data_IF_602188582916
#
_entry.id   IF_602188582916
#
_cell.length_a   1.000
_cell.length_b   1.000
_cell.length_c   1.000
_cell.angle_alpha   90.00
_cell.angle_beta   90.00
_cell.angle_gamma   90.00
#
_symmetry.space_group_name_H-M   'P 1'
#
loop_
_entity.id
_entity.type
_entity.pdbx_description
1 polymer ?
#
# COMPACT_ATOMS: atom_id res chain seq x y z
N UNK A 1 4.12 -24.71 7.63
CA UNK A 1 5.50 -24.15 7.50
C UNK A 1 5.38 -23.29 6.23
N UNK A 2 6.28 -21.89 6.63
CA UNK A 2 6.16 -20.53 6.68
C UNK A 2 6.83 -20.89 5.28
N UNK A 3 7.08 -20.58 3.96
CA UNK A 3 8.08 -20.11 2.93
C UNK A 3 8.96 -18.93 3.62
N UNK A 4 10.69 -19.51 2.96
CA UNK A 4 11.67 -18.15 3.54
C UNK A 4 10.81 -16.91 3.20
N UNK A 5 10.16 -16.76 1.81
CA UNK A 5 10.01 -15.25 0.99
C UNK A 5 8.97 -14.87 2.49
N UNK A 6 8.28 -15.39 2.55
CA UNK A 6 7.28 -15.08 3.75
C UNK A 6 8.23 -14.11 5.43
N UNK A 7 9.09 -15.01 5.71
CA UNK A 7 9.84 -14.36 6.41
C UNK A 7 10.30 -13.32 6.39
N UNK A 8 10.93 -13.35 5.16
CA UNK A 8 11.59 -11.35 4.71
C UNK A 8 10.71 -10.71 4.43
N UNK A 9 9.46 -11.19 4.50
CA UNK A 9 8.55 -9.91 4.14
C UNK A 9 7.91 -9.92 5.56
N UNK A 10 7.88 -10.22 6.52
CA UNK A 10 7.41 -10.27 7.50
C UNK A 10 8.34 -9.26 8.03
N UNK A 11 9.31 -10.20 8.30
CA UNK A 11 10.96 -9.03 8.72
C UNK A 11 11.10 -7.72 8.26
N UNK A 12 10.95 -7.63 7.13
CA UNK A 12 10.67 -6.14 6.25
C UNK A 12 9.58 -5.13 6.96
N UNK A 13 8.73 -5.65 7.24
CA UNK A 13 7.47 -5.16 7.87
C UNK A 13 7.17 -4.59 9.13
N UNK A 14 8.16 -5.65 9.78
CA UNK A 14 8.56 -5.58 11.32
C UNK A 14 9.94 -4.22 11.57
N UNK A 15 10.97 -4.52 10.64
CA UNK A 15 11.94 -3.54 10.64
C UNK A 15 11.32 -1.89 10.10
N UNK A 16 10.76 -1.71 9.03
CA UNK A 16 10.14 -0.65 8.92
C UNK A 16 9.38 -0.08 9.86
N UNK A 17 8.19 -0.68 10.59
CA UNK A 17 7.57 -0.45 11.63
C UNK A 17 8.59 -0.23 12.55
N UNK A 18 9.33 -0.81 13.25
CA UNK A 18 10.36 -0.30 14.18
C UNK A 18 11.08 1.22 13.82
N UNK A 19 11.45 0.55 12.52
CA UNK A 19 12.93 1.95 11.85
C UNK A 19 11.68 3.78 11.99
N UNK A 20 10.19 3.49 11.70
CA UNK A 20 9.42 4.24 11.60
C UNK A 20 9.13 4.85 13.21
N UNK A 21 8.96 3.77 14.38
CA UNK A 21 8.71 4.38 15.80
C UNK A 21 9.85 5.22 16.22
N UNK A 22 11.43 4.36 15.95
CA UNK A 22 12.41 4.98 16.21
C UNK A 22 12.78 6.53 15.48
N UNK A 23 12.58 6.45 14.05
CA UNK A 23 12.36 8.04 13.66
C UNK A 23 11.92 8.69 14.23
N UNK A 24 10.82 8.66 14.23
CA UNK A 24 9.70 9.79 15.09
C UNK A 24 9.90 9.95 16.42
N UNK A 25 10.59 9.08 17.18
CA UNK A 25 10.84 9.05 18.75
C UNK A 25 12.51 9.99 18.35
N UNK A 26 13.35 9.95 17.37
CA UNK A 26 14.54 10.53 17.27
C UNK A 26 14.10 11.95 16.63
N UNK A 27 13.32 12.62 15.68
CA UNK A 27 13.19 14.05 15.41
C UNK A 27 11.94 14.36 16.11
N UNK A 28 10.98 13.37 17.19
CA UNK A 28 9.82 14.70 17.58
C UNK A 28 10.37 15.60 18.67
N UNK A 29 9.54 16.61 18.80
CA UNK A 29 10.06 17.46 19.81
C UNK A 29 8.83 17.45 21.06
N UNK A 30 8.50 16.74 21.16
CA UNK A 30 7.45 15.97 22.19
C UNK A 30 6.74 14.67 22.08
N UNK A 31 7.93 14.07 21.68
CA UNK A 31 7.39 12.73 21.31
C UNK A 31 6.58 11.78 22.90
N UNK A 32 5.79 11.14 21.97
CA UNK A 32 4.55 10.46 23.17
C UNK A 32 5.42 8.58 23.10
N UNK A 33 5.87 8.52 24.05
CA UNK A 33 6.34 7.48 24.20
C UNK A 33 5.23 6.41 24.48
N UNK A 34 4.41 6.54 25.10
CA UNK A 34 3.16 5.92 25.29
C UNK A 34 3.05 5.10 23.91
N UNK A 35 2.38 5.87 22.73
CA UNK A 35 1.88 5.67 21.64
C UNK A 35 3.19 4.82 21.11
N UNK A 36 5.00 5.01 20.84
CA UNK A 36 5.60 4.35 20.60
C UNK A 36 6.01 3.00 20.81
N UNK A 37 5.45 2.80 22.43
CA UNK A 37 5.49 1.71 22.74
C UNK A 37 4.31 0.87 22.36
N UNK A 38 3.31 1.77 22.26
CA UNK A 38 2.08 0.54 21.30
C UNK A 38 2.60 -0.15 20.05
N UNK A 39 3.02 0.88 19.10
CA UNK A 39 3.30 0.45 17.92
C UNK A 39 4.27 -0.73 18.43
N UNK A 40 5.20 -0.55 18.71
CA UNK A 40 6.33 -1.38 19.25
C UNK A 40 5.88 -2.81 19.76
N UNK A 41 4.55 -2.70 20.49
CA UNK A 41 3.91 -3.83 21.17
C UNK A 41 2.97 -4.73 19.71
N UNK A 42 2.68 -3.66 19.20
CA UNK A 42 1.81 -4.37 18.44
C UNK A 42 2.67 -4.86 16.86
N UNK A 43 3.65 -4.32 16.39
CA UNK A 43 4.41 -4.32 15.44
C UNK A 43 4.20 -6.18 15.45
N UNK A 44 5.18 -6.92 16.43
CA UNK A 44 5.26 -8.57 16.68
C UNK A 44 4.03 -9.07 15.75
N UNK A 45 2.85 -8.88 16.25
CA UNK A 45 1.27 -9.21 15.90
C UNK A 45 1.16 -9.07 14.33
N UNK A 46 1.21 -8.00 14.35
CA UNK A 46 1.21 -7.54 12.59
C UNK A 46 1.96 -8.36 11.38
N UNK A 47 3.55 -8.41 12.01
CA UNK A 47 4.37 -9.40 11.43
C UNK A 47 3.70 -10.79 11.51
N UNK A 48 3.03 -11.28 12.41
CA UNK A 48 3.01 -12.90 12.38
C UNK A 48 1.45 -13.00 11.35
N UNK A 49 0.53 -11.74 11.37
CA UNK A 49 -0.99 -11.81 10.59
C UNK A 49 -0.94 -10.86 9.57
N UNK A 50 0.16 -10.37 8.62
CA UNK A 50 0.08 -9.50 8.09
C UNK A 50 -1.33 -9.11 7.00
N UNK A 51 -2.75 -9.88 7.28
CA UNK A 51 -4.02 -9.91 6.46
C UNK A 51 -4.50 -9.03 7.66
N UNK A 52 -4.35 -9.41 9.10
CA UNK A 52 -5.24 -9.01 10.16
C UNK A 52 -5.80 -7.45 10.22
N UNK A 53 -7.16 -7.14 10.58
CA UNK A 53 -7.28 -5.99 10.97
C UNK A 53 -6.37 -4.70 11.51
N UNK A 54 -5.22 -5.45 12.13
CA UNK A 54 -4.12 -4.85 13.26
C UNK A 54 -3.38 -4.07 12.26
N UNK A 55 -3.32 -4.37 10.51
CA UNK A 55 -1.92 -3.78 9.65
C UNK A 55 -2.95 -2.31 9.61
N UNK A 56 -4.20 -2.43 9.38
CA UNK A 56 -4.82 -1.27 9.17
C UNK A 56 -4.77 -0.11 10.42
N UNK A 57 -4.72 -1.05 11.72
CA UNK A 57 -4.64 -0.33 13.15
C UNK A 57 -2.82 0.16 13.42
N UNK A 58 -2.21 -0.67 13.20
CA UNK A 58 -0.95 0.07 13.05
C UNK A 58 -0.28 0.87 12.36
N UNK A 59 -1.11 1.14 10.47
CA UNK A 59 -0.73 2.11 9.75
C UNK A 59 -1.62 3.39 10.34
N UNK A 60 -2.59 3.25 11.25
CA UNK A 60 -3.18 4.35 12.06
C UNK A 60 -2.35 4.50 13.06
N UNK A 61 -2.05 4.20 13.89
CA UNK A 61 -0.93 4.02 15.43
C UNK A 61 0.08 5.27 14.89
N UNK A 62 0.91 4.77 13.70
CA UNK A 62 2.05 5.57 12.63
C UNK A 62 1.68 6.62 12.58
N UNK A 63 0.62 6.75 11.89
CA UNK A 63 -0.11 8.20 11.52
C UNK A 63 -0.23 9.08 12.44
N UNK A 64 -1.32 8.50 13.61
CA UNK A 64 -1.04 9.37 14.97
C UNK A 64 0.39 9.70 15.59
N UNK A 65 0.79 8.53 16.08
CA UNK A 65 2.08 8.79 16.68
C UNK A 65 3.10 10.17 15.52
N UNK A 66 3.16 9.88 14.69
CA UNK A 66 3.35 11.00 13.72
C UNK A 66 2.94 12.05 14.23
N UNK A 67 1.68 12.38 13.89
CA UNK A 67 0.82 13.77 14.00
C UNK A 67 0.84 14.42 15.35
N UNK A 68 0.94 13.54 16.31
CA UNK A 68 1.05 14.12 17.75
C UNK A 68 2.41 14.21 18.20
N UNK A 69 3.73 14.41 17.35
CA UNK A 69 5.09 14.52 17.96
C UNK A 69 5.75 14.97 17.30
N UNK A 70 5.18 15.47 15.62
CA UNK A 70 5.66 16.59 15.39
C UNK A 70 4.81 17.73 14.84
N UNK A 71 4.99 19.18 14.91
CA UNK A 71 4.62 20.42 14.41
C UNK A 71 3.90 20.39 12.57
N UNK A 72 3.52 21.02 12.45
CA UNK A 72 3.50 21.06 10.48
C UNK A 72 4.88 21.57 10.35
N UNK A 73 5.29 20.74 9.14
CA UNK A 73 6.16 21.07 8.50
C UNK A 73 7.23 22.64 8.29
N UNK A 74 7.76 23.56 8.53
CA UNK A 74 7.89 24.35 7.98
C UNK A 74 9.49 24.36 7.19
N UNK A 75 10.23 23.60 7.48
CA UNK A 75 11.81 23.53 6.51
C UNK A 75 11.19 22.06 5.17
N UNK A 76 12.28 22.42 4.49
CA UNK A 76 12.76 21.58 3.52
C UNK A 76 12.98 20.07 4.50
N UNK A 77 13.82 20.15 5.12
CA UNK A 77 14.19 18.72 5.99
C UNK A 77 12.72 18.28 6.88
N UNK A 78 12.05 18.94 7.67
CA UNK A 78 10.99 18.31 8.31
C UNK A 78 9.96 17.81 6.98
N UNK A 79 9.93 18.35 6.08
CA UNK A 79 9.03 17.89 4.06
C UNK A 79 9.53 16.52 4.42
N UNK A 80 11.08 16.45 4.39
CA UNK A 80 11.59 15.14 3.72
C UNK A 80 11.53 14.13 4.96
N UNK A 81 11.17 14.61 6.07
CA UNK A 81 11.39 13.69 7.32
C UNK A 81 9.95 13.14 6.80
N UNK A 82 8.40 13.74 6.67
CA UNK A 82 7.01 13.76 6.40
C UNK A 82 7.30 12.54 5.31
N UNK A 83 8.51 12.84 3.81
CA UNK A 83 8.03 11.89 2.99
C UNK A 83 8.49 10.60 3.53
N UNK A 84 9.76 10.44 4.14
CA UNK A 84 10.35 9.47 4.26
C UNK A 84 9.53 8.76 5.18
N UNK A 85 8.64 9.28 6.19
CA UNK A 85 7.66 8.47 6.82
C UNK A 85 6.33 8.11 6.30
N UNK A 86 5.49 9.00 5.10
CA UNK A 86 4.76 8.06 4.23
C UNK A 86 5.31 7.25 3.33
N UNK A 87 6.49 6.93 3.04
CA UNK A 87 7.18 6.16 2.36
C UNK A 87 7.66 5.07 3.15
N UNK A 88 7.79 4.85 4.28
CA UNK A 88 7.77 3.68 5.19
C UNK A 88 6.43 3.51 5.32
N UNK A 89 5.31 4.43 5.71
CA UNK A 89 3.79 3.72 5.57
C UNK A 89 3.76 2.74 4.32
N UNK A 90 4.00 3.21 3.68
CA UNK A 90 3.42 2.94 2.39
C UNK A 90 4.48 1.55 2.09
N UNK A 91 5.63 1.19 2.27
CA UNK A 91 6.66 -0.09 2.48
C UNK A 91 5.94 -0.56 3.26
N UNK A 92 4.61 -0.91 4.36
CA UNK A 92 3.82 -1.32 5.70
C UNK A 92 3.03 -1.86 4.95
N UNK A 93 2.17 -1.05 4.23
CA UNK A 93 1.05 -1.41 3.37
C UNK A 93 1.14 -2.22 2.13
N UNK A 94 2.19 -2.00 1.63
CA UNK A 94 2.54 -2.93 0.30
C UNK A 94 3.07 -4.52 0.87
N UNK A 95 3.75 -4.46 1.65
CA UNK A 95 4.31 -5.46 2.45
C UNK A 95 3.13 -6.55 3.19
N UNK A 96 1.96 -5.94 3.63
CA UNK A 96 1.25 -6.92 3.97
C UNK A 96 0.44 -7.09 3.30
N UNK A 97 -0.70 -5.53 2.14
CA UNK A 97 -0.78 -6.47 1.18
C UNK A 97 -0.39 -7.45 0.06
N UNK A 98 1.46 -7.61 -0.30
CA UNK A 98 1.41 -8.44 -0.52
C UNK A 98 1.41 -10.15 0.18
N UNK A 99 1.91 -9.82 1.19
CA UNK A 99 1.33 -10.98 2.17
C UNK A 99 -0.02 -11.90 2.15
N UNK A 100 -1.26 -10.95 2.01
CA UNK A 100 -2.44 -10.97 1.78
C UNK A 100 -2.47 -11.71 0.47
N UNK A 101 -2.31 -11.26 -0.81
CA UNK A 101 -2.29 -12.04 -2.13
C UNK A 101 -1.86 -13.27 -2.17
N UNK A 102 -0.73 -13.69 -1.28
CA UNK A 102 -0.22 -14.94 -1.81
C UNK A 102 -0.48 -16.22 -0.38
N UNK A 103 -0.75 -17.10 -0.87
CA UNK A 103 -0.95 -18.39 0.32
C UNK A 103 0.39 -18.42 1.01
N UNK A 104 0.37 -18.68 2.02
CA UNK A 104 1.36 -19.19 3.12
C UNK A 104 2.47 -20.10 2.86
N UNK A 105 2.21 -20.64 2.09
CA UNK A 105 3.51 -21.62 1.56
C UNK A 105 3.81 -21.20 -0.06
N UNK A 106 3.20 -20.57 -0.32
CA UNK A 106 3.85 -20.56 -1.91
C UNK A 106 5.24 -20.01 -1.59
N UNK A 107 5.81 -20.40 -2.40
CA UNK A 107 7.24 -18.67 -2.91
C UNK A 107 6.74 -17.38 -3.65
N UNK A 108 7.19 -16.34 -3.80
CA UNK A 108 6.89 -15.27 -4.46
C UNK A 108 7.05 -15.16 -5.77
N UNK A 109 6.50 -14.90 -6.78
CA UNK A 109 7.12 -15.21 -8.14
C UNK A 109 7.48 -13.91 -8.35
N UNK A 110 8.73 -13.26 -8.70
CA UNK A 110 9.69 -12.50 -8.92
C UNK A 110 9.17 -11.21 -9.73
N UNK A 111 8.14 -11.69 -10.83
CA UNK A 111 7.08 -10.84 -11.69
C UNK A 111 6.35 -10.09 -10.89
N UNK A 112 5.35 -10.86 -9.99
CA UNK A 112 4.85 -10.13 -9.00
C UNK A 112 5.29 -8.77 -8.06
N UNK A 113 6.56 -9.45 -7.33
CA UNK A 113 7.47 -8.58 -7.05
C UNK A 113 7.53 -7.27 -7.50
N UNK A 114 8.24 -7.63 -8.82
CA UNK A 114 8.85 -6.44 -9.99
C UNK A 114 6.90 -5.39 -10.21
N UNK A 115 6.01 -6.14 -10.24
CA UNK A 115 5.00 -5.35 -10.60
C UNK A 115 4.20 -4.56 -9.37
N UNK A 116 4.56 -5.07 -8.29
CA UNK A 116 4.57 -4.12 -6.92
C UNK A 116 5.13 -3.26 -6.74
N UNK A 117 6.63 -3.72 -6.83
CA UNK A 117 8.20 -2.24 -6.97
C UNK A 117 7.30 -1.07 -8.24
N UNK A 118 6.71 -1.49 -9.48
CA UNK A 118 6.89 -0.70 -10.28
C UNK A 118 5.64 0.13 -9.84
N UNK A 119 4.50 -0.33 -9.15
CA UNK A 119 3.40 0.79 -8.57
C UNK A 119 3.45 1.01 -7.77
N UNK A 120 4.71 0.68 -6.91
CA UNK A 120 5.07 1.73 -5.77
C UNK A 120 5.59 3.00 -5.94
N UNK A 121 6.79 2.84 -7.15
CA UNK A 121 7.65 3.69 -7.90
C UNK A 121 6.68 4.35 -8.72
N UNK A 122 5.28 4.28 -9.03
CA UNK A 122 4.54 4.87 -10.02
C UNK A 122 3.78 6.18 -8.89
N UNK A 123 3.22 5.56 -7.77
CA UNK A 123 2.94 5.86 -6.57
C UNK A 123 3.50 7.11 -6.03
N UNK A 124 4.85 6.82 -5.48
CA UNK A 124 5.88 7.82 -5.25
C UNK A 124 5.97 9.21 -6.04
N UNK A 125 6.28 8.56 -7.64
CA UNK A 125 6.51 9.62 -8.60
C UNK A 125 5.08 10.89 -8.20
N UNK A 126 3.90 10.52 -8.86
CA UNK A 126 3.17 10.90 -8.73
C UNK A 126 2.82 11.88 -7.57
N UNK A 127 3.19 11.30 -6.29
CA UNK A 127 2.94 11.99 -5.21
C UNK A 127 4.35 12.88 -4.89
N UNK A 128 5.18 13.05 -5.84
CA UNK A 128 6.23 14.21 -5.79
C UNK A 128 5.59 15.33 -6.19
N UNK A 129 5.26 15.73 -7.38
CA UNK A 129 4.49 17.05 -7.59
C UNK A 129 3.42 17.48 -6.29
N UNK A 130 2.60 16.79 -5.69
CA UNK A 130 1.95 17.32 -4.93
C UNK A 130 3.15 17.47 -3.52
N UNK A 131 4.03 16.76 -3.14
CA UNK A 131 4.82 16.71 -2.02
C UNK A 131 5.52 18.32 -2.38
N UNK A 132 6.06 18.64 -3.59
CA UNK A 132 6.93 19.52 -4.13
C UNK A 132 5.71 20.82 -4.34
N UNK A 133 4.75 21.12 -4.51
CA UNK A 133 4.17 21.77 -4.41
C UNK A 133 3.45 22.15 -3.23
N UNK A 134 3.20 21.03 -1.92
CA UNK A 134 3.43 21.66 -0.41
C UNK A 134 4.66 22.11 0.23
N UNK A 135 5.64 21.77 -0.58
CA UNK A 135 7.12 22.50 0.33
C UNK A 135 7.12 24.19 -0.40
N UNK A 136 6.56 24.51 -1.79
CA UNK A 136 7.03 25.34 -2.10
C UNK A 136 5.69 26.61 -1.74
N UNK A 137 4.59 26.26 -0.85
CA UNK A 137 3.58 26.53 -0.49
C UNK A 137 3.83 26.69 1.81
N UNK A 138 4.21 25.56 1.49
CA UNK A 138 5.32 26.19 2.83
C UNK A 138 6.03 26.90 3.18
N UNK A 139 6.98 27.17 2.34
CA UNK A 139 7.78 28.37 2.35
C UNK A 139 6.98 29.85 1.95
N UNK A 140 6.24 29.72 1.35
CA UNK A 140 4.79 31.17 0.89
C UNK A 140 4.37 31.63 1.78
N UNK A 141 3.62 30.82 2.85
CA UNK A 141 2.64 31.54 3.59
C UNK A 141 3.42 31.65 4.70
N UNK A 142 2.89 32.86 5.76
CA UNK A 142 3.18 33.37 6.63
C UNK A 142 3.33 32.35 8.09
N UNK A 143 4.10 31.56 8.62
CA UNK A 143 3.98 30.66 9.79
C UNK A 143 2.96 30.97 10.57
N UNK A 144 2.15 29.71 10.14
CA UNK A 144 0.80 29.19 11.73
C UNK A 144 -0.40 29.15 10.86
N UNK A 145 -0.92 29.00 9.75
CA UNK A 145 -1.96 28.56 9.07
C UNK A 145 -2.18 27.53 8.92
N UNK A 146 -2.82 26.34 9.94
CA UNK A 146 -2.71 24.80 10.27
C UNK A 146 -3.68 24.84 9.34
N UNK A 147 -5.13 25.84 9.14
CA UNK A 147 -6.24 25.58 8.68
C UNK A 147 -5.53 24.93 6.81
N UNK A 148 -4.71 25.62 6.13
CA UNK A 148 -4.31 25.49 5.09
C UNK A 148 -3.61 23.87 4.68
N UNK A 149 -2.93 23.46 5.64
CA UNK A 149 -2.21 22.38 5.68
C UNK A 149 -2.91 21.34 5.62
N UNK A 150 -3.96 21.19 6.84
CA UNK A 150 -5.55 20.34 7.25
C UNK A 150 -6.12 19.95 6.07
N UNK A 151 -6.46 21.55 5.55
CA UNK A 151 -7.50 21.21 4.28
C UNK A 151 -6.96 20.47 3.06
N UNK A 152 -5.56 20.48 2.75
CA UNK A 152 -4.90 19.88 1.74
C UNK A 152 -4.71 18.72 1.89
N UNK A 153 -4.75 18.00 3.48
CA UNK A 153 -4.90 16.54 3.61
C UNK A 153 -6.13 16.38 3.40
N UNK A 154 -6.91 17.05 3.87
CA UNK A 154 -8.13 16.58 3.89
C UNK A 154 -8.59 16.35 2.09
N UNK A 155 -8.32 17.46 1.09
CA UNK A 155 -8.32 17.53 -0.05
C UNK A 155 -7.90 16.14 -0.79
N UNK A 156 -6.49 15.30 -0.35
CA UNK A 156 -6.11 14.21 -0.87
C UNK A 156 -6.76 13.43 -0.37
N UNK A 157 -7.21 13.35 0.89
CA UNK A 157 -7.73 11.63 1.99
C UNK A 157 -9.48 11.84 0.91
N UNK A 158 -10.08 13.24 0.36
CA UNK A 158 -11.78 13.18 -0.42
C UNK A 158 -10.56 12.54 -1.83
N UNK A 159 -9.54 12.93 -2.61
CA UNK A 159 -9.23 12.47 -4.19
C UNK A 159 -9.41 11.19 -3.92
N UNK A 160 -8.51 10.85 -2.91
CA UNK A 160 -8.09 9.14 -2.89
C UNK A 160 -9.40 8.17 -2.81
N UNK A 161 -10.39 8.83 -2.18
CA UNK A 161 -11.43 8.34 -1.81
C UNK A 161 -12.56 8.25 -3.18
N UNK A 162 -12.40 9.18 -3.92
CA UNK A 162 -13.32 9.64 -5.19
C UNK A 162 -12.90 8.41 -6.18
N UNK A 163 -11.41 8.37 -5.99
CA UNK A 163 -10.21 7.55 -6.91
C UNK A 163 -10.84 5.64 -6.80
N UNK A 164 -11.32 5.47 -5.43
CA UNK A 164 -11.33 4.60 -5.06
C UNK A 164 -12.82 3.86 -5.02
N UNK A 165 -13.60 5.13 -5.56
CA UNK A 165 -14.95 4.69 -5.84
C UNK A 165 -15.42 4.72 -7.03
N UNK A 166 -14.02 5.37 -8.15
CA UNK A 166 -14.45 4.99 -9.21
C UNK A 166 -13.83 4.24 -9.73
N UNK A 167 -12.95 2.99 -9.31
CA UNK A 167 -12.14 1.86 -9.36
C UNK A 167 -13.47 0.83 -9.43
N UNK A 168 -14.77 1.24 -8.48
CA UNK A 168 -15.13 -0.26 -7.72
C UNK A 168 -16.83 0.25 -9.24
N UNK A 169 -16.81 0.88 -9.89
CA UNK A 169 -18.15 1.06 -10.41
C UNK A 169 -17.32 0.41 -11.92
N UNK A 170 -16.74 0.20 -12.48
CA UNK A 170 -15.93 -0.61 -13.47
C UNK A 170 -16.22 -2.21 -13.35
N UNK A 171 -15.81 -2.37 -12.00
CA UNK A 171 -16.08 -3.77 -11.43
C UNK A 171 -17.42 -4.09 -11.86
N UNK A 172 -18.38 -3.64 -11.53
CA UNK A 172 -19.89 -3.98 -11.61
C UNK A 172 -20.42 -4.01 -13.03
N UNK A 173 -19.50 -3.73 -14.00
CA UNK A 173 -20.02 -3.80 -15.53
C UNK A 173 -19.57 -4.97 -15.92
N UNK A 174 -18.69 -5.20 -15.89
CA UNK A 174 -17.97 -6.76 -16.32
C UNK A 174 -19.05 -8.09 -15.95
N UNK A 175 -19.85 -7.70 -15.20
CA UNK A 175 -20.79 -9.01 -14.27
C UNK A 175 -22.51 -8.87 -15.15
N UNK A 176 -22.50 -7.46 -16.17
CA UNK A 176 -23.66 -7.37 -17.01
C UNK A 176 -22.81 -7.94 -18.37
N UNK A 177 -22.00 -8.12 -18.72
CA UNK A 177 -21.80 -8.81 -20.44
C UNK A 177 -22.77 -10.19 -20.50
N UNK A 178 -24.06 -9.83 -21.18
CA UNK A 178 -25.02 -10.89 -21.64
C UNK A 178 -23.99 -12.26 -21.82
N UNK A 179 -24.32 -13.38 -21.52
CA UNK A 179 -24.40 -14.34 -22.10
C UNK A 179 -25.24 -14.84 -23.94
N UNK A 180 -25.20 -14.07 -24.57
CA UNK A 180 -25.53 -13.57 -25.61
C UNK A 180 -25.21 -14.65 -26.80
N UNK A 181 -24.12 -14.90 -26.51
CA UNK A 181 -23.12 -15.99 -27.56
C UNK A 181 -23.32 -17.46 -27.21
N UNK A 182 -24.04 -17.66 -26.56
CA UNK A 182 -24.05 -19.05 -26.03
C UNK A 182 -24.85 -20.31 -27.13
N UNK A 183 -25.29 -19.63 -28.09
CA UNK A 183 -26.85 -20.15 -28.95
C UNK A 183 -26.32 -20.00 -30.19
N UNK A 184 -25.23 -19.65 -31.17
CA UNK A 184 -24.37 -20.07 -32.09
C UNK A 184 -23.44 -21.07 -32.35
N UNK A 185 -23.49 -21.86 -33.10
CA UNK A 185 -22.39 -23.12 -33.66
C UNK A 185 -22.34 -24.50 -32.70
N UNK A 186 -23.83 -24.87 -32.32
CA UNK A 186 -23.86 -26.19 -32.21
C UNK A 186 -24.48 -26.69 -33.25
N UNK A 187 -23.47 -26.75 -34.78
CA UNK A 187 -23.80 -27.95 -35.85
C UNK A 187 -22.27 -28.21 -36.63
N UNK A 188 -22.27 -29.16 -36.72
CA UNK A 188 -21.64 -29.74 -37.99
C UNK A 188 -20.12 -29.99 -37.57
N UNK A 189 -18.88 -30.42 -37.47
CA UNK A 189 -18.38 -31.62 -38.14
C UNK A 189 -18.00 -32.81 -37.48
N UNK A 190 -18.60 -33.72 -37.77
CA UNK A 190 -17.84 -35.34 -37.27
C UNK A 190 -17.31 -35.77 -38.27
N UNK A 191 -16.26 -36.04 -38.45
CA UNK A 191 -15.50 -37.03 -39.22
C UNK A 191 -14.56 -37.57 -38.59
N UNK A 192 -14.63 -38.83 -37.94
CA UNK A 192 -14.44 -40.11 -38.12
C UNK A 192 -13.42 -39.85 -39.76
N UNK A 193 -11.98 -40.72 -39.08
CA UNK A 193 -11.58 -41.39 -39.97
C UNK A 193 -10.10 -41.84 -38.36
N UNK A 194 -10.20 -42.86 -37.45
CA UNK A 194 -9.97 -44.15 -37.93
C UNK A 194 -9.49 -44.51 -38.85
N UNK A 195 -7.70 -44.51 -38.65
CA UNK A 195 -6.76 -45.01 -39.59
C UNK A 195 -6.27 -45.70 -39.16
N UNK A 196 -6.51 -47.39 -38.15
CA UNK A 196 -5.27 -48.26 -38.55
C UNK A 196 -4.93 -48.75 -39.85
N UNK A 197 -4.17 -49.00 -39.73
CA UNK A 197 -2.75 -49.83 -40.58
C UNK A 197 -1.52 -48.77 -40.65
N UNK A 198 -0.45 -48.85 -40.46
CA UNK A 198 0.12 -50.52 -40.89
C UNK A 198 1.59 -50.19 -40.67
N UNK A 199 2.00 -51.80 -40.46
CA UNK A 199 3.62 -51.95 -40.42
C UNK A 199 4.49 -51.42 -39.83
N UNK A 200 5.25 -52.10 -39.11
CA UNK A 200 6.34 -53.31 -39.19
C UNK A 200 6.85 -53.95 -38.40
#
# INVERSE_FOLDING_TARGET
>A
MTSRSQHVLQGVLALTSLGLAALTLLTASSGSFVLALVVVAVTPFVALEPGSRLTALLLGLHGAHWLTSHTVPDTAREWALVFVTAAGMLVIHLAASLACTLPKAAPIPRASVRRWLARAVTVLALSLPVWALLVAQSAALPDGDAVATYGAIAALGILAFALWLAQQSHKGQSAMAPKASALVSSTGISSSTDSKERSS
#
